data_IF_959825973186
#
_entry.id   IF_959825973186
#
_cell.length_a   1.000
_cell.length_b   1.000
_cell.length_c   1.000
_cell.angle_alpha   90.00
_cell.angle_beta   90.00
_cell.angle_gamma   90.00
#
_symmetry.space_group_name_H-M   'P 1'
#
loop_
_entity.id
_entity.type
_entity.pdbx_description
1 polymer ?
#
# COMPACT_ATOMS: atom_id res chain seq x y z
N UNK A 1 14.47 22.81 1.76
CA UNK A 1 14.88 21.35 1.33
C UNK A 1 13.43 20.42 1.78
N UNK A 2 12.79 20.58 2.76
CA UNK A 2 11.64 19.73 3.75
C UNK A 2 10.77 19.10 2.86
N UNK A 3 10.55 19.64 1.83
CA UNK A 3 9.12 19.08 1.21
C UNK A 3 9.33 17.80 0.50
N UNK A 4 10.65 17.26 -0.46
CA UNK A 4 11.30 16.53 -1.15
C UNK A 4 11.15 15.41 -0.20
N UNK A 5 11.55 15.61 0.98
CA UNK A 5 11.85 14.50 2.58
C UNK A 5 10.64 13.66 2.94
N UNK A 6 9.79 14.78 2.84
CA UNK A 6 8.01 14.23 2.95
C UNK A 6 7.08 13.77 2.09
N UNK A 7 7.58 13.69 0.55
CA UNK A 7 7.21 13.01 -0.49
C UNK A 7 7.90 11.79 -0.17
N UNK A 8 9.26 11.25 -0.08
CA UNK A 8 9.92 10.49 0.07
C UNK A 8 9.88 9.63 0.94
N UNK A 9 8.96 9.76 2.28
CA UNK A 9 8.35 8.86 3.61
C UNK A 9 7.45 8.00 3.15
N UNK A 10 6.77 8.48 2.42
CA UNK A 10 5.39 8.19 1.54
C UNK A 10 5.77 7.21 0.36
N UNK A 11 6.94 6.80 -0.13
CA UNK A 11 7.30 5.95 -0.73
C UNK A 11 7.23 4.86 -0.31
N UNK A 12 6.20 3.98 0.38
CA UNK A 12 6.09 2.90 0.25
C UNK A 12 6.16 1.59 -0.80
N UNK A 13 6.41 0.44 -0.80
CA UNK A 13 6.56 -0.70 -1.64
C UNK A 13 5.33 -0.76 -2.59
N UNK A 14 4.82 0.27 -2.83
CA UNK A 14 3.48 0.24 -4.29
C UNK A 14 3.15 -1.62 -4.46
N UNK A 15 2.17 -2.25 -4.73
CA UNK A 15 2.15 -2.95 -5.68
C UNK A 15 2.37 -2.95 -6.91
N UNK A 16 2.31 -1.88 -7.52
CA UNK A 16 2.27 -1.85 -8.89
C UNK A 16 3.73 0.19 -9.26
N UNK A 17 4.39 -0.02 -8.40
CA UNK A 17 5.95 0.39 -8.70
C UNK A 17 5.77 1.81 -9.71
N UNK A 18 5.78 2.54 -9.96
CA UNK A 18 6.11 3.33 -11.41
C UNK A 18 7.85 3.16 -11.47
N UNK A 19 8.26 3.49 -12.60
CA UNK A 19 9.68 3.79 -12.74
C UNK A 19 10.63 4.12 -11.86
N UNK A 20 9.81 5.84 -12.10
CA UNK A 20 10.46 6.74 -11.00
C UNK A 20 10.60 6.52 -9.67
N UNK A 21 9.87 5.98 -8.84
CA UNK A 21 9.63 5.25 -8.13
C UNK A 21 10.43 3.89 -7.52
N UNK A 22 10.81 3.61 -8.48
CA UNK A 22 12.34 2.51 -8.84
C UNK A 22 13.18 2.64 -8.41
N UNK A 23 13.54 3.93 -9.57
CA UNK A 23 14.78 4.66 -9.38
C UNK A 23 15.40 5.45 -8.01
N UNK A 24 14.16 5.90 -7.16
CA UNK A 24 14.69 6.48 -6.06
C UNK A 24 14.41 5.61 -4.86
N UNK A 25 13.91 4.64 -5.21
CA UNK A 25 13.93 3.31 -4.27
C UNK A 25 15.16 2.29 -4.40
N UNK A 26 15.92 2.10 -5.33
CA UNK A 26 17.39 1.92 -5.40
C UNK A 26 18.62 2.79 -5.17
N UNK A 27 18.03 4.22 -4.61
CA UNK A 27 18.98 4.85 -3.96
C UNK A 27 19.27 4.70 -2.47
N UNK A 28 18.01 4.47 -2.10
CA UNK A 28 18.22 3.77 -0.64
C UNK A 28 19.35 2.96 -0.21
N UNK A 29 19.79 3.38 1.09
CA UNK A 29 20.82 2.20 1.59
C UNK A 29 19.68 0.89 1.94
N UNK A 30 20.56 -0.30 1.91
CA UNK A 30 20.01 -1.62 2.27
C UNK A 30 19.24 -1.24 3.11
N UNK A 31 20.15 -0.81 4.46
CA UNK A 31 19.07 -0.68 5.65
C UNK A 31 17.68 0.21 5.81
N UNK A 32 18.29 1.40 5.11
CA UNK A 32 16.56 2.05 5.01
C UNK A 32 15.35 1.17 4.22
N UNK A 33 15.88 0.23 2.82
CA UNK A 33 15.00 -0.47 2.41
C UNK A 33 14.16 -1.03 3.38
N UNK A 34 15.11 -1.95 4.32
CA UNK A 34 14.89 -3.24 5.30
C UNK A 34 13.71 -2.25 6.22
N UNK A 35 14.37 -0.81 6.92
CA UNK A 35 13.57 -0.41 8.01
C UNK A 35 11.73 -0.33 7.39
N UNK A 36 12.08 0.18 5.87
CA UNK A 36 10.72 0.62 5.36
C UNK A 36 9.89 -0.44 5.06
N UNK A 37 10.38 -1.50 5.31
CA UNK A 37 9.64 -2.36 4.61
C UNK A 37 9.07 -3.08 6.01
N UNK A 38 9.96 -2.86 7.60
CA UNK A 38 9.62 -3.45 8.70
C UNK A 38 8.22 -2.56 9.21
N UNK A 39 8.44 -1.14 8.64
CA UNK A 39 7.68 -0.32 9.45
C UNK A 39 6.01 -0.95 8.79
N UNK A 40 6.04 -1.08 7.45
CA UNK A 40 4.79 -1.63 6.91
C UNK A 40 4.30 -2.78 7.12
N UNK A 41 5.42 -3.55 6.81
CA UNK A 41 3.97 -4.93 8.02
C UNK A 41 3.69 -5.22 9.13
N UNK A 42 4.48 -3.75 10.09
CA UNK A 42 4.32 -3.59 11.65
C UNK A 42 2.78 -3.07 11.79
N UNK A 43 1.60 -2.89 10.25
CA UNK A 43 0.98 -2.06 10.29
C UNK A 43 -0.14 -3.32 10.27
N UNK A 44 -1.45 -3.43 11.59
CA UNK A 44 -2.33 -4.39 12.22
C UNK A 44 -2.71 -4.80 11.17
N UNK A 45 -3.17 -4.21 9.84
CA UNK A 45 -4.24 -4.48 8.79
C UNK A 45 -2.84 -5.63 7.83
N UNK A 46 -2.23 -6.07 7.67
CA UNK A 46 -1.51 -6.81 7.44
C UNK A 46 -1.06 -8.21 7.63
N UNK A 47 -1.56 -8.07 9.23
CA UNK A 47 -1.61 -9.73 9.80
C UNK A 47 -2.98 -9.38 9.73
N UNK A 48 -3.69 -9.33 9.11
CA UNK A 48 -5.22 -9.34 8.85
C UNK A 48 -5.32 -11.08 7.77
N UNK A 49 -5.35 -11.90 7.72
CA UNK A 49 -5.48 -12.96 6.96
C UNK A 49 -7.55 -13.46 7.24
N UNK A 50 -8.00 -12.97 6.06
CA UNK A 50 -9.17 -13.39 4.97
C UNK A 50 -9.55 -14.16 5.13
N UNK A 51 -10.67 -15.21 5.36
CA UNK A 51 -11.05 -16.31 4.36
C UNK A 51 -11.84 -16.24 3.14
N UNK A 52 -12.13 -14.67 3.18
CA UNK A 52 -13.06 -14.04 1.78
C UNK A 52 -12.11 -14.54 1.10
N UNK A 53 -13.29 -15.60 0.01
CA UNK A 53 -12.19 -15.57 -1.55
C UNK A 53 -12.32 -14.78 -2.18
N UNK A 54 -11.44 -14.58 -3.44
CA UNK A 54 -12.02 -13.24 -4.53
C UNK A 54 -13.22 -12.93 -5.03
N UNK A 55 -13.99 -14.07 -4.80
CA UNK A 55 -15.59 -13.89 -5.16
C UNK A 55 -16.43 -13.12 -4.26
N UNK A 56 -16.08 -13.32 -3.18
CA UNK A 56 -16.57 -12.70 -1.63
C UNK A 56 -16.72 -11.18 -1.84
N UNK A 57 -14.96 -10.98 -2.37
CA UNK A 57 -14.80 -9.58 -1.88
C UNK A 57 -15.35 -8.73 -3.21
N UNK A 58 -15.63 -9.63 -4.34
CA UNK A 58 -16.38 -8.67 -5.56
C UNK A 58 -17.50 -8.27 -5.25
N UNK A 59 -18.33 -9.82 -4.40
CA UNK A 59 -19.48 -9.45 -4.10
C UNK A 59 -20.16 -8.60 -2.93
N UNK A 60 -19.23 -8.26 -2.26
CA UNK A 60 -19.16 -7.19 -1.11
C UNK A 60 -18.77 -5.98 -1.48
N UNK A 61 -17.85 -5.73 -2.68
CA UNK A 61 -17.92 -4.27 -3.51
C UNK A 61 -19.08 -4.14 -4.24
N UNK A 62 -19.46 -5.28 -4.95
CA UNK A 62 -20.79 -4.59 -5.70
C UNK A 62 -21.98 -4.19 -4.86
N UNK A 63 -22.55 -5.26 -3.93
CA UNK A 63 -23.06 -4.21 -2.61
C UNK A 63 -22.81 -3.08 -2.18
N UNK A 64 -21.60 -2.75 -2.13
CA UNK A 64 -21.45 -1.28 -1.52
C UNK A 64 -21.45 -0.49 -2.86
N UNK A 65 -21.53 -0.35 -3.95
CA UNK A 65 -21.87 0.63 -5.34
C UNK A 65 -23.56 0.22 -5.12
N UNK A 66 -24.07 -0.28 -5.30
CA UNK A 66 -25.92 -0.90 -5.31
C UNK A 66 -26.40 -0.09 -4.23
N UNK A 67 -25.98 -0.52 -3.05
CA UNK A 67 -26.20 0.81 -1.61
C UNK A 67 -26.32 1.78 -1.91
N UNK A 68 -25.31 2.86 -2.42
CA UNK A 68 -24.84 3.96 -3.01
C UNK A 68 -26.05 4.70 -4.25
N UNK A 69 -26.42 3.78 -4.87
CA UNK A 69 -27.67 4.16 -5.70
C UNK A 69 -28.62 4.11 -5.56
N UNK A 70 -28.87 3.76 -3.98
CA UNK A 70 -30.68 4.02 -3.46
C UNK A 70 -30.66 5.22 -2.51
N UNK A 71 -29.74 6.15 -2.30
CA UNK A 71 -30.04 7.54 -2.13
C UNK A 71 -30.61 8.28 -3.07
#
# INVERSE_FOLDING_TARGET
MSQITDQLANIGPSAIPTEAEREVWATLSRDEQVRRYQKLFAQPNCNNFTSETPDDILATARQRVAQRGHG
#
